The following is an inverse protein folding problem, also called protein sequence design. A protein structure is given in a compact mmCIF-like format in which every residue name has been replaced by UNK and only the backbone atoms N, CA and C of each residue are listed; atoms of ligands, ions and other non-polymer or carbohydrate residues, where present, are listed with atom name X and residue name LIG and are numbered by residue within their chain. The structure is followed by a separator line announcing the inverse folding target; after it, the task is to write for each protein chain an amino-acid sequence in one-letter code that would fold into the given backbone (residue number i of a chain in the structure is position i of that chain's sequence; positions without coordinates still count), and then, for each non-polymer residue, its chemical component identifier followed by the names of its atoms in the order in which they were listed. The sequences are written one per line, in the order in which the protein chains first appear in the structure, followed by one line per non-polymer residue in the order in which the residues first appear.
data_IF_890755223436
#
_entry.id   IF_890755223436
#
_cell.length_a   1.000
_cell.length_b   1.000
_cell.length_c   1.000
_cell.angle_alpha   90.00
_cell.angle_beta   90.00
_cell.angle_gamma   90.00
#
_symmetry.space_group_name_H-M   'P 1'
#
loop_
_entity.id
_entity.type
_entity.pdbx_description
1 polymer ?
#
# COMPACT_ATOMS: atom_id res chain seq x y z
N UNK A 1 -21.75 -6.47 34.11
CA UNK A 1 -20.55 -6.68 33.05
C UNK A 1 -19.31 -6.45 32.80
N UNK A 2 -18.20 -7.61 32.55
CA UNK A 2 -16.88 -7.46 32.82
C UNK A 2 -16.52 -7.30 31.66
N UNK A 3 -15.35 -6.05 32.48
CA UNK A 3 -14.12 -5.16 31.64
C UNK A 3 -13.13 -6.68 31.23
N UNK A 4 -13.10 -6.88 29.98
CA UNK A 4 -12.56 -7.94 29.34
C UNK A 4 -10.61 -7.21 29.14
N UNK A 5 -9.88 -6.90 30.21
CA UNK A 5 -8.35 -6.48 30.11
C UNK A 5 -8.21 -7.87 29.57
N UNK A 6 -7.72 -7.75 27.90
CA UNK A 6 -6.99 -8.68 26.96
C UNK A 6 -5.39 -8.44 27.26
N UNK A 7 -4.63 -8.58 28.31
CA UNK A 7 -3.31 -8.43 28.63
C UNK A 7 -2.37 -9.40 28.05
N UNK A 8 -2.11 -9.15 27.12
CA UNK A 8 -1.91 -10.03 25.82
C UNK A 8 0.35 -10.08 26.08
N UNK A 9 -0.14 -10.82 27.21
CA UNK A 9 1.41 -11.74 27.67
C UNK A 9 2.32 -12.19 26.21
N UNK A 10 2.53 -12.00 25.06
CA UNK A 10 3.81 -12.93 24.69
C UNK A 10 4.02 -11.87 23.49
N UNK A 11 5.00 -12.32 22.67
CA UNK A 11 6.01 -12.40 21.54
C UNK A 11 5.01 -12.89 20.44
N UNK A 12 4.71 -11.51 19.44
CA UNK A 12 3.90 -11.73 18.12
C UNK A 12 2.60 -11.93 18.37
N UNK A 13 2.09 -11.03 17.66
CA UNK A 13 0.65 -10.84 17.33
C UNK A 13 -0.23 -9.90 17.83
N UNK A 14 -0.82 -9.10 17.61
CA UNK A 14 -1.98 -8.41 18.17
C UNK A 14 -3.26 -9.16 16.57
N UNK A 15 -4.29 -9.58 16.80
CA UNK A 15 -4.86 -10.49 15.84
C UNK A 15 -6.20 -9.52 16.29
N UNK A 16 -6.72 -9.27 15.07
CA UNK A 16 -8.15 -8.61 15.03
C UNK A 16 -9.16 -8.93 15.32
N UNK A 17 -9.87 -8.97 16.46
CA UNK A 17 -11.33 -9.95 16.51
C UNK A 17 -12.44 -9.14 15.46
N UNK A 18 -12.41 -10.25 14.22
CA UNK A 18 -13.76 -9.94 13.72
C UNK A 18 -15.09 -10.11 14.11
N UNK A 19 -15.75 -9.48 13.74
CA UNK A 19 -17.18 -9.23 13.82
C UNK A 19 -17.83 -10.48 14.03
N UNK A 20 -18.16 -11.47 14.81
CA UNK A 20 -19.84 -12.44 15.13
C UNK A 20 -20.62 -11.56 14.64
N UNK A 21 -21.21 -11.52 13.86
CA UNK A 21 -22.29 -11.58 13.41
C UNK A 21 -23.39 -13.26 13.28
N UNK A 22 -24.03 -13.54 14.69
CA UNK A 22 -24.85 -14.45 14.11
C UNK A 22 -25.96 -13.65 12.80
N UNK A 23 -25.34 -14.88 11.76
CA UNK A 23 -26.81 -14.81 10.78
C UNK A 23 -27.82 -16.06 10.99
N UNK A 24 -28.81 -15.65 11.74
CA UNK A 24 -29.97 -16.66 12.01
C UNK A 24 -31.17 -15.56 11.37
N UNK A 25 -31.35 -15.82 9.87
CA UNK A 25 -32.60 -16.00 9.52
C UNK A 25 -32.53 -15.30 7.64
N UNK A 26 -32.16 -17.09 6.94
CA UNK A 26 -32.08 -16.33 5.79
C UNK A 26 -32.87 -16.91 5.24
N UNK A 27 -34.10 -16.81 4.13
CA UNK A 27 -35.20 -17.74 3.91
C UNK A 27 -34.62 -18.53 2.58
N UNK A 28 -35.88 -19.34 2.75
CA UNK A 28 -35.02 -21.12 2.04
C UNK A 28 -34.70 -20.74 0.15
N UNK A 29 -35.27 -19.76 -0.08
CA UNK A 29 -35.44 -19.44 -1.72
C UNK A 29 -33.84 -19.00 -1.82
N UNK A 30 -33.42 -17.98 -1.05
CA UNK A 30 -31.79 -17.27 -0.75
C UNK A 30 -30.58 -18.50 -0.71
N UNK A 31 -31.25 -20.14 -0.63
CA UNK A 31 -30.42 -21.12 -0.75
C UNK A 31 -30.43 -21.32 -2.16
N UNK A 32 -31.78 -21.56 -2.50
CA UNK A 32 -31.51 -22.03 -3.69
C UNK A 32 -31.39 -21.06 -5.15
N UNK A 33 -31.52 -20.05 -4.53
CA UNK A 33 -30.45 -18.84 -5.73
C UNK A 33 -28.57 -18.39 -5.81
N UNK A 34 -28.19 -18.76 -4.03
CA UNK A 34 -27.00 -19.22 -4.00
C UNK A 34 -26.41 -20.89 -4.75
N UNK A 35 -27.18 -22.16 -4.51
CA UNK A 35 -27.00 -22.81 -5.37
C UNK A 35 -27.37 -23.19 -6.71
N UNK A 36 -28.10 -22.24 -7.15
CA UNK A 36 -28.28 -21.85 -8.97
C UNK A 36 -27.30 -20.86 -9.41
N UNK A 37 -26.51 -20.25 -8.25
CA UNK A 37 -25.95 -19.31 -8.92
C UNK A 37 -24.15 -20.01 -8.56
N UNK A 38 -24.36 -20.98 -7.70
CA UNK A 38 -23.00 -22.09 -7.72
C UNK A 38 -23.22 -22.61 -9.05
N UNK A 39 -24.72 -23.31 -9.30
CA UNK A 39 -24.43 -24.29 -10.25
C UNK A 39 -24.55 -23.76 -11.53
N UNK A 40 -24.38 -21.82 -11.65
CA UNK A 40 -24.36 -21.11 -12.70
C UNK A 40 -22.67 -21.16 -13.26
N UNK A 41 -22.10 -20.69 -11.70
CA UNK A 41 -20.64 -20.79 -11.50
C UNK A 41 -20.30 -22.14 -11.84
N UNK A 42 -20.68 -22.95 -12.43
CA UNK A 42 -19.79 -23.57 -12.98
C UNK A 42 -18.82 -22.64 -13.72
N UNK A 43 -18.18 -21.62 -13.74
CA UNK A 43 -17.30 -21.29 -13.90
C UNK A 43 -16.50 -22.72 -14.80
N UNK A 44 -16.44 -22.72 -16.24
CA UNK A 44 -16.47 -23.48 -16.64
C UNK A 44 -14.32 -23.69 -16.45
N UNK A 45 -14.09 -24.62 -15.65
CA UNK A 45 -12.60 -24.76 -15.38
C UNK A 45 -12.03 -25.06 -17.12
N UNK A 46 -11.02 -23.49 -17.10
CA UNK A 46 -10.45 -23.64 -18.25
C UNK A 46 -9.57 -24.56 -18.51
N UNK A 47 -10.61 -25.28 -20.01
CA UNK A 47 -9.85 -26.97 -20.39
C UNK A 47 -8.20 -27.01 -20.03
N UNK A 48 -7.62 -27.66 -20.08
CA UNK A 48 -6.16 -27.86 -19.53
C UNK A 48 -5.35 -27.29 -21.01
N UNK A 49 -4.54 -26.48 -20.75
CA UNK A 49 -3.57 -25.99 -22.25
C UNK A 49 -3.04 -27.19 -22.64
N UNK A 50 -3.30 -27.39 -24.59
CA UNK A 50 -2.47 -28.44 -24.73
C UNK A 50 -1.45 -27.85 -25.73
N UNK A 51 -0.18 -28.84 -25.90
CA UNK A 51 0.56 -28.95 -26.64
C UNK A 51 0.32 -28.53 -28.45
N UNK A 52 0.68 -27.68 -29.44
CA UNK A 52 -0.05 -27.80 -30.92
C UNK A 52 0.38 -29.42 -31.11
N UNK A 53 -0.23 -29.61 -32.07
CA UNK A 53 -0.07 -30.88 -33.14
C UNK A 53 1.10 -30.98 -33.70
N UNK A 54 1.66 -29.44 -34.31
CA UNK A 54 2.89 -29.27 -35.42
C UNK A 54 4.35 -29.35 -34.39
N UNK A 55 3.81 -29.41 -33.02
CA UNK A 55 4.85 -29.38 -32.10
C UNK A 55 5.23 -30.86 -31.37
N UNK A 56 5.51 -31.73 -32.14
CA UNK A 56 5.73 -33.16 -31.69
C UNK A 56 7.13 -33.07 -31.20
N UNK A 57 7.41 -33.82 -30.22
CA UNK A 57 8.42 -33.83 -29.89
C UNK A 57 9.37 -32.45 -28.67
N UNK A 58 8.63 -31.37 -29.25
CA UNK A 58 9.42 -30.16 -28.57
C UNK A 58 8.00 -29.35 -27.77
N UNK A 59 7.19 -30.08 -27.78
CA UNK A 59 6.17 -29.86 -26.30
C UNK A 59 5.42 -30.69 -25.66
N UNK A 60 6.50 -31.24 -24.19
CA UNK A 60 5.39 -32.40 -23.91
C UNK A 60 4.80 -31.80 -22.07
N UNK A 61 3.34 -31.86 -22.12
CA UNK A 61 2.72 -31.63 -20.35
C UNK A 61 3.80 -32.79 -19.68
N UNK A 62 4.56 -32.06 -18.61
CA UNK A 62 5.36 -33.19 -17.39
C UNK A 62 4.60 -33.43 -16.72
N UNK A 63 3.77 -32.56 -15.92
CA UNK A 63 3.23 -32.17 -14.76
C UNK A 63 1.42 -31.69 -14.70
N UNK A 64 1.23 -32.17 -13.59
CA UNK A 64 -0.26 -31.52 -13.77
C UNK A 64 -1.06 -31.29 -12.41
N UNK A 65 -2.04 -30.58 -11.88
CA UNK A 65 -2.62 -30.46 -10.72
C UNK A 65 -3.92 -30.27 -10.76
N UNK A 66 -4.84 -30.39 -10.23
CA UNK A 66 -6.35 -29.87 -9.93
C UNK A 66 -6.72 -28.45 -9.04
N UNK A 67 -6.23 -28.32 -7.90
CA UNK A 67 -6.10 -27.34 -7.08
C UNK A 67 -4.63 -26.83 -6.41
N UNK A 68 -4.45 -25.53 -6.95
CA UNK A 68 -5.08 -25.13 -7.53
C UNK A 68 -4.33 -25.67 -8.99
N UNK A 69 -5.49 -25.38 -10.40
CA UNK A 69 -4.86 -26.07 -11.82
C UNK A 69 -3.64 -25.15 -11.80
N UNK A 70 -2.60 -26.72 -12.11
CA UNK A 70 -1.27 -26.20 -12.39
C UNK A 70 -0.99 -26.99 -13.63
N UNK A 71 -0.22 -26.55 -14.51
CA UNK A 71 0.36 -27.15 -15.77
C UNK A 71 1.81 -27.22 -15.93
N UNK A 72 2.67 -28.02 -15.67
CA UNK A 72 3.82 -28.05 -15.77
C UNK A 72 4.31 -28.59 -17.38
N UNK A 73 4.88 -27.80 -18.32
CA UNK A 73 5.27 -28.11 -19.84
C UNK A 73 6.68 -28.05 -19.88
N UNK A 74 7.21 -28.85 -20.99
CA UNK A 74 8.51 -29.10 -20.84
C UNK A 74 8.59 -28.71 -22.92
N UNK A 75 9.05 -27.57 -22.81
CA UNK A 75 8.78 -26.41 -24.57
C UNK A 75 10.48 -26.23 -24.59
N UNK A 76 10.61 -27.34 -25.87
CA UNK A 76 11.91 -27.26 -26.90
C UNK A 76 13.10 -27.69 -25.34
N UNK A 77 12.93 -28.53 -24.54
CA UNK A 77 13.36 -29.07 -23.25
C UNK A 77 13.54 -28.05 -21.95
N UNK A 78 12.88 -26.94 -22.24
CA UNK A 78 12.72 -25.79 -21.70
C UNK A 78 11.57 -25.73 -20.69
N UNK A 79 11.69 -25.89 -19.18
CA UNK A 79 10.24 -25.78 -18.41
C UNK A 79 9.54 -24.59 -18.45
N UNK A 80 8.35 -24.98 -18.50
CA UNK A 80 7.25 -23.97 -18.73
C UNK A 80 6.34 -24.32 -17.47
N UNK A 81 5.70 -23.54 -17.16
CA UNK A 81 4.79 -23.86 -15.82
C UNK A 81 3.65 -22.59 -15.95
N UNK A 82 2.40 -23.14 -16.01
CA UNK A 82 1.20 -22.41 -16.27
C UNK A 82 0.19 -22.76 -14.82
N UNK A 83 -0.41 -21.60 -14.27
CA UNK A 83 -1.29 -21.71 -12.84
C UNK A 83 -2.46 -20.93 -13.36
N UNK A 84 -3.70 -21.81 -13.17
CA UNK A 84 -4.75 -20.91 -13.14
C UNK A 84 -5.77 -20.96 -11.83
N UNK A 85 -5.75 -19.71 -11.13
CA UNK A 85 -6.41 -19.43 -9.90
C UNK A 85 -7.95 -18.92 -10.10
N UNK A 86 -8.58 -19.45 -9.77
CA UNK A 86 -10.06 -19.13 -9.40
C UNK A 86 -10.69 -18.88 -10.77
N UNK A 87 -10.23 -19.65 -11.61
CA UNK A 87 -11.07 -19.50 -13.18
C UNK A 87 -10.51 -18.20 -13.56
N UNK A 88 -10.23 -17.25 -13.02
CA UNK A 88 -10.12 -15.85 -13.21
C UNK A 88 -8.71 -14.62 -13.15
N UNK A 89 -7.66 -15.44 -12.55
CA UNK A 89 -6.20 -14.97 -12.49
C UNK A 89 -5.35 -16.29 -13.11
N UNK A 90 -4.47 -15.92 -14.15
CA UNK A 90 -3.54 -16.67 -14.59
C UNK A 90 -2.11 -16.18 -14.53
N UNK A 91 -1.44 -17.25 -14.04
CA UNK A 91 -0.09 -17.27 -14.27
C UNK A 91 0.86 -17.76 -15.00
N UNK A 92 1.77 -17.30 -15.79
CA UNK A 92 2.95 -18.03 -16.43
C UNK A 92 4.40 -17.83 -16.19
N UNK A 93 4.77 -18.93 -15.86
CA UNK A 93 6.43 -18.64 -15.51
C UNK A 93 7.24 -19.60 -16.39
N UNK A 94 8.34 -18.63 -17.22
CA UNK A 94 9.32 -19.09 -18.04
C UNK A 94 10.43 -19.29 -17.35
N UNK A 95 11.11 -20.35 -18.03
CA UNK A 95 12.87 -20.51 -17.74
C UNK A 95 13.97 -20.44 -18.79
N UNK A 96 15.05 -20.11 -18.72
CA UNK A 96 15.88 -19.85 -19.56
C UNK A 96 15.43 -18.30 -20.43
N UNK A 97 15.86 -18.45 -21.31
CA UNK A 97 15.51 -17.63 -22.29
C UNK A 97 14.17 -17.85 -23.55
N UNK A 98 13.41 -18.66 -22.56
CA UNK A 98 11.96 -18.81 -23.17
C UNK A 98 10.83 -17.88 -23.23
N UNK A 99 10.84 -17.48 -24.69
CA UNK A 99 9.97 -16.71 -25.06
C UNK A 99 8.66 -16.83 -25.53
N UNK A 100 7.58 -16.11 -25.25
CA UNK A 100 6.02 -16.59 -25.62
C UNK A 100 5.84 -16.79 -27.32
N UNK A 101 6.75 -15.99 -27.73
CA UNK A 101 6.52 -16.73 -29.44
C UNK A 101 6.84 -17.50 -30.08
N UNK A 102 7.68 -18.87 -28.77
CA UNK A 102 7.77 -19.71 -29.40
C UNK A 102 6.76 -20.97 -29.99
N UNK A 103 6.87 -21.57 -30.91
CA UNK A 103 5.78 -21.75 -32.24
C UNK A 103 5.37 -23.17 -31.05
N UNK A 104 6.34 -23.84 -30.58
CA UNK A 104 5.56 -25.07 -29.59
C UNK A 104 5.49 -24.81 -28.15
N UNK A 105 4.80 -23.04 -27.80
CA UNK A 105 3.72 -22.83 -26.76
C UNK A 105 2.37 -23.84 -26.41
N UNK A 106 2.32 -24.39 -25.51
CA UNK A 106 0.62 -24.61 -25.37
C UNK A 106 -0.30 -23.57 -25.26
N UNK A 107 -1.46 -24.22 -25.71
CA UNK A 107 -2.32 -23.24 -25.98
C UNK A 107 -3.95 -23.85 -25.35
N UNK A 108 -4.67 -22.85 -25.15
CA UNK A 108 -5.85 -23.37 -24.21
C UNK A 108 -6.86 -23.44 -25.37
N UNK A 109 -7.86 -24.54 -25.51
CA UNK A 109 -8.89 -24.99 -25.96
C UNK A 109 -9.76 -23.91 -26.68
N UNK A 110 -10.04 -23.23 -25.34
CA UNK A 110 -10.97 -22.39 -25.32
C UNK A 110 -10.45 -21.27 -25.29
N UNK A 111 -11.49 -19.86 -25.64
CA UNK A 111 -10.90 -18.72 -25.19
C UNK A 111 -11.08 -17.76 -23.99
N UNK A 112 -9.87 -18.02 -23.41
CA UNK A 112 -9.68 -17.52 -22.01
C UNK A 112 -10.11 -15.74 -21.46
N UNK A 113 -11.20 -15.47 -20.93
CA UNK A 113 -10.83 -13.72 -20.21
C UNK A 113 -10.48 -13.99 -18.89
N UNK A 114 -9.96 -13.35 -18.00
CA UNK A 114 -8.75 -13.04 -17.06
C UNK A 114 -8.82 -11.81 -16.39
N UNK A 115 -9.18 -11.49 -15.01
CA UNK A 115 -8.79 -10.67 -14.71
C UNK A 115 -7.17 -9.75 -14.85
N UNK A 116 -6.51 -10.83 -14.37
CA UNK A 116 -5.25 -10.65 -13.94
C UNK A 116 -4.50 -11.79 -14.47
N UNK A 117 -3.25 -11.11 -15.55
CA UNK A 117 -2.12 -12.14 -16.15
C UNK A 117 -0.67 -12.04 -15.53
N UNK A 118 -0.41 -12.98 -14.98
CA UNK A 118 1.06 -12.59 -14.49
C UNK A 118 2.14 -13.16 -15.68
N UNK A 119 3.23 -12.86 -15.58
CA UNK A 119 4.16 -13.06 -16.38
C UNK A 119 5.47 -13.08 -15.79
N UNK A 120 5.65 -14.04 -15.63
CA UNK A 120 7.52 -14.62 -14.66
C UNK A 120 8.30 -14.75 -15.45
N UNK A 121 9.53 -13.95 -15.52
CA UNK A 121 10.87 -14.53 -16.23
C UNK A 121 10.47 -14.83 -17.59
N UNK A 122 9.82 -14.08 -18.74
CA UNK A 122 9.33 -14.03 -19.69
C UNK A 122 9.74 -12.96 -20.68
N UNK A 123 10.99 -13.26 -20.81
CA UNK A 123 11.67 -12.25 -21.89
C UNK A 123 10.81 -11.24 -23.21
N UNK A 124 11.00 -10.68 -23.66
CA UNK A 124 10.54 -9.75 -24.41
C UNK A 124 10.08 -10.78 -25.65
N UNK A 125 8.95 -10.63 -26.29
CA UNK A 125 8.60 -11.67 -27.62
C UNK A 125 9.15 -10.64 -28.70
N UNK A 126 9.32 -11.26 -29.79
CA UNK A 126 9.75 -10.67 -31.42
C UNK A 126 8.17 -9.63 -31.62
N UNK A 127 7.35 -10.20 -31.20
CA UNK A 127 5.69 -9.24 -31.48
C UNK A 127 5.71 -8.64 -29.85
N UNK A 128 4.39 -8.36 -29.81
CA UNK A 128 3.74 -7.96 -28.37
C UNK A 128 3.44 -9.22 -27.25
N UNK A 129 3.16 -8.88 -25.98
CA UNK A 129 2.70 -9.66 -25.04
C UNK A 129 1.13 -9.93 -25.44
N UNK A 130 0.30 -8.67 -25.94
CA UNK A 130 -0.93 -8.93 -26.06
C UNK A 130 -0.83 -9.66 -27.45
N UNK A 131 -0.59 -10.07 -28.56
CA UNK A 131 -0.57 -10.85 -29.85
C UNK A 131 -0.20 -12.02 -29.22
N UNK A 132 1.12 -12.23 -28.43
CA UNK A 132 0.99 -13.55 -27.64
C UNK A 132 0.49 -14.40 -26.85
N UNK A 133 -0.02 -13.32 -25.81
CA UNK A 133 -1.01 -14.29 -25.23
C UNK A 133 -2.41 -14.29 -25.94
N UNK A 134 -2.58 -13.82 -27.30
CA UNK A 134 -3.80 -13.78 -27.08
C UNK A 134 -3.51 -15.52 -28.54
N UNK A 135 -2.03 -15.76 -28.81
CA UNK A 135 -1.79 -16.73 -29.91
C UNK A 135 -2.29 -18.20 -28.42
N UNK A 136 -2.35 -18.19 -27.36
CA UNK A 136 -1.88 -19.07 -25.98
C UNK A 136 -3.54 -19.16 -25.53
N UNK A 137 -4.84 -18.25 -26.55
CA UNK A 137 -6.02 -18.13 -26.22
C UNK A 137 -6.20 -17.55 -24.71
N UNK A 138 -5.18 -16.75 -24.61
CA UNK A 138 -5.98 -15.65 -23.45
C UNK A 138 -6.42 -14.26 -24.46
N UNK A 139 -7.55 -13.95 -24.36
CA UNK A 139 -8.32 -13.56 -25.26
C UNK A 139 -8.61 -11.69 -24.62
N UNK A 140 -8.99 -11.92 -23.26
CA UNK A 140 -9.14 -10.44 -22.68
C UNK A 140 -8.33 -10.25 -21.50
N UNK A 141 -7.72 -9.70 -20.65
CA UNK A 141 -6.95 -9.43 -19.36
C UNK A 141 -7.21 -7.66 -19.04
N UNK A 142 -7.56 -7.34 -17.59
CA UNK A 142 -7.59 -6.24 -17.49
C UNK A 142 -6.68 -5.32 -16.89
N UNK A 143 -5.69 -6.53 -16.05
CA UNK A 143 -5.15 -6.23 -15.44
C UNK A 143 -3.03 -7.25 -16.13
N UNK A 144 -2.12 -6.73 -16.22
CA UNK A 144 -0.80 -7.48 -16.82
C UNK A 144 -0.09 -6.95 -16.05
N UNK A 145 1.11 -8.23 -15.43
CA UNK A 145 1.98 -8.05 -14.28
C UNK A 145 3.29 -8.89 -15.19
N UNK A 146 4.24 -8.06 -15.51
CA UNK A 146 5.60 -8.55 -15.99
C UNK A 146 6.61 -8.27 -15.00
N UNK A 147 6.58 -9.51 -14.18
CA UNK A 147 8.16 -9.71 -13.29
C UNK A 147 9.39 -10.33 -14.53
N UNK A 148 10.65 -9.60 -14.78
CA UNK A 148 11.71 -10.00 -14.94
C UNK A 148 11.62 -9.87 -16.57
N UNK A 149 11.01 -9.22 -17.82
CA UNK A 149 10.77 -9.16 -18.59
C UNK A 149 11.83 -8.76 -19.99
N UNK A 150 13.38 -8.44 -19.23
CA UNK A 150 14.47 -7.57 -19.99
C UNK A 150 13.95 -6.33 -20.50
N UNK A 151 14.62 -5.95 -21.45
CA UNK A 151 14.16 -4.90 -22.21
C UNK A 151 12.97 -4.30 -23.34
N UNK A 152 12.53 -4.14 -22.87
CA UNK A 152 10.80 -3.53 -23.21
C UNK A 152 11.07 -2.64 -24.39
N UNK A 153 10.55 -2.69 -25.40
CA UNK A 153 10.24 -1.59 -26.40
C UNK A 153 8.91 -1.49 -26.33
N UNK A 154 8.22 0.32 -27.20
CA UNK A 154 6.98 0.53 -27.44
C UNK A 154 6.03 -0.77 -28.05
N UNK A 155 7.01 -1.51 -28.98
CA UNK A 155 5.74 -2.44 -29.79
C UNK A 155 5.78 -3.38 -28.71
N UNK A 156 6.47 -3.69 -27.79
CA UNK A 156 6.21 -5.09 -27.14
C UNK A 156 5.28 -4.53 -26.18
N UNK A 157 4.34 -3.25 -26.09
CA UNK A 157 3.31 -3.13 -25.32
C UNK A 157 1.82 -2.56 -26.06
N UNK A 158 2.15 -2.63 -27.65
CA UNK A 158 1.57 -1.96 -28.36
C UNK A 158 -0.30 -1.95 -28.52
N UNK A 159 -0.08 -3.44 -28.17
CA UNK A 159 -1.67 -4.14 -28.33
C UNK A 159 -2.34 -4.33 -27.14
N UNK A 160 -1.80 -3.82 -26.34
CA UNK A 160 -2.36 -3.87 -24.99
C UNK A 160 -3.58 -2.91 -24.53
N UNK A 161 -4.44 -2.81 -25.91
CA UNK A 161 -5.68 -1.38 -25.66
C UNK A 161 -6.41 -1.85 -24.83
N UNK A 162 -7.06 -2.61 -24.38
CA UNK A 162 -8.16 -2.63 -23.11
C UNK A 162 -7.69 -2.67 -21.74
N UNK A 163 -6.55 -2.48 -21.23
CA UNK A 163 -5.68 -3.12 -20.60
C UNK A 163 -5.76 -1.72 -19.80
N UNK A 164 -6.45 -2.24 -18.22
CA UNK A 164 -6.45 -1.03 -17.07
C UNK A 164 -5.40 -0.80 -16.07
N UNK A 165 -4.62 -2.04 -15.77
CA UNK A 165 -3.70 -1.91 -15.24
C UNK A 165 -2.63 -2.74 -15.64
N UNK A 166 -1.07 -2.14 -15.64
CA UNK A 166 0.04 -2.30 -15.67
C UNK A 166 1.01 -2.59 -14.61
N UNK A 167 1.62 -3.61 -14.19
CA UNK A 167 2.50 -4.06 -13.51
C UNK A 167 3.57 -4.22 -14.14
N UNK A 168 5.62 -3.58 -13.86
CA UNK A 168 6.38 -4.01 -14.31
C UNK A 168 7.44 -4.22 -13.04
N UNK A 169 7.96 -5.17 -13.24
CA UNK A 169 9.11 -5.31 -11.73
C UNK A 169 10.19 -6.19 -12.62
N UNK A 170 11.46 -5.05 -12.61
CA UNK A 170 12.76 -5.76 -12.77
C UNK A 170 12.72 -5.77 -14.30
N UNK A 171 12.51 -4.70 -14.88
CA UNK A 171 12.75 -4.11 -16.44
C UNK A 171 13.48 -3.23 -16.78
N UNK A 172 13.66 -3.09 -18.12
CA UNK A 172 14.64 -1.95 -18.53
C UNK A 172 14.01 -0.98 -20.19
N UNK A 173 13.24 0.07 -19.94
CA UNK A 173 12.47 0.91 -20.91
C UNK A 173 13.25 0.87 -21.91
N UNK A 174 13.13 0.68 -23.16
CA UNK A 174 13.57 1.63 -24.77
C UNK A 174 13.02 3.18 -24.56
N UNK A 175 13.25 4.22 -25.32
CA UNK A 175 12.32 5.71 -25.16
C UNK A 175 11.53 5.37 -25.71
N UNK A 176 10.77 5.95 -25.29
CA UNK A 176 8.79 6.41 -25.45
C UNK A 176 8.03 5.12 -25.70
N UNK A 177 8.24 3.89 -24.75
CA UNK A 177 7.98 2.90 -24.14
C UNK A 177 6.34 2.81 -23.71
N UNK A 178 6.27 4.08 -22.68
CA UNK A 178 5.22 3.89 -21.93
C UNK A 178 4.04 4.83 -22.93
N UNK A 179 4.23 5.14 -24.21
CA UNK A 179 3.59 6.04 -24.69
C UNK A 179 2.42 5.35 -25.57
N UNK A 180 2.88 4.05 -25.51
CA UNK A 180 2.01 2.25 -25.73
C UNK A 180 0.62 2.43 -24.88
N UNK A 181 0.82 3.19 -23.63
CA UNK A 181 0.18 3.14 -22.72
C UNK A 181 -1.51 3.38 -22.66
N UNK A 182 -1.74 4.04 -23.52
CA UNK A 182 -2.76 4.98 -23.58
C UNK A 182 -4.03 5.00 -23.16
N UNK A 183 -4.22 3.53 -22.76
CA UNK A 183 -5.61 3.55 -21.99
C UNK A 183 -5.36 3.11 -20.88
N UNK A 184 -4.37 2.88 -19.89
CA UNK A 184 -3.83 2.65 -18.38
C UNK A 184 -4.15 3.38 -17.55
N UNK A 185 -4.67 2.83 -16.55
CA UNK A 185 -4.98 4.04 -15.73
C UNK A 185 -4.45 3.13 -13.59
N UNK A 186 -3.96 2.05 -14.18
CA UNK A 186 -2.84 2.13 -13.01
C UNK A 186 -1.47 1.51 -13.60
N UNK A 187 -0.45 2.16 -13.41
CA UNK A 187 0.78 1.69 -13.26
C UNK A 187 1.58 1.84 -12.29
N UNK A 188 2.42 0.85 -11.92
CA UNK A 188 3.26 0.15 -11.33
C UNK A 188 4.45 -0.17 -11.76
N UNK A 189 5.68 0.63 -11.27
CA UNK A 189 7.07 0.35 -12.01
C UNK A 189 8.13 -0.25 -10.81
N UNK A 190 8.53 -0.90 -10.54
CA UNK A 190 9.28 -1.54 -9.24
C UNK A 190 10.86 -1.67 -10.07
N UNK A 191 12.00 -1.68 -9.48
CA UNK A 191 13.46 -1.62 -9.97
C UNK A 191 13.23 -1.67 -11.54
N UNK A 192 12.80 -0.83 -12.24
CA UNK A 192 12.59 -0.46 -13.78
C UNK A 192 13.27 0.78 -13.45
N UNK A 193 14.29 0.11 -14.70
CA UNK A 193 15.57 1.13 -15.61
C UNK A 193 14.73 1.98 -16.44
N UNK A 194 14.01 3.87 -16.26
CA UNK A 194 13.85 4.54 -17.35
C UNK A 194 14.62 5.30 -18.09
N UNK A 195 14.82 5.25 -19.13
CA UNK A 195 15.45 6.54 -20.01
C UNK A 195 15.52 7.97 -19.77
N UNK A 196 15.87 8.75 -19.67
CA UNK A 196 15.50 9.87 -20.03
C UNK A 196 14.62 11.08 -20.27
N UNK A 197 13.77 11.03 -19.99
CA UNK A 197 12.24 11.77 -20.15
C UNK A 197 11.17 10.92 -20.56
N UNK A 198 11.07 9.90 -20.01
CA UNK A 198 10.39 8.28 -20.37
C UNK A 198 8.93 8.71 -19.29
N UNK A 199 9.76 8.92 -18.05
CA UNK A 199 7.80 9.57 -17.20
C UNK A 199 7.39 10.32 -17.86
N UNK A 200 7.68 11.80 -18.66
CA UNK A 200 7.07 12.73 -19.95
C UNK A 200 6.14 12.12 -20.70
N UNK A 201 5.98 10.40 -21.41
CA UNK A 201 4.89 9.59 -21.90
C UNK A 201 4.22 8.84 -21.23
N UNK A 202 4.15 9.18 -19.54
CA UNK A 202 3.06 8.47 -18.95
C UNK A 202 1.42 8.85 -19.51
N UNK A 203 0.49 7.90 -20.04
CA UNK A 203 -0.47 8.37 -20.52
C UNK A 203 -1.30 9.55 -19.48
N UNK A 204 -2.01 10.04 -20.19
CA UNK A 204 -2.89 11.60 -19.56
C UNK A 204 -4.09 10.16 -18.85
N UNK A 205 -4.61 9.48 -19.63
CA UNK A 205 -5.34 8.34 -18.56
C UNK A 205 -5.02 7.98 -17.00
N UNK A 206 -3.68 8.06 -16.80
CA UNK A 206 -3.34 7.48 -15.79
C UNK A 206 -3.81 8.37 -14.20
N UNK A 207 -4.77 7.44 -13.16
CA UNK A 207 -5.62 7.66 -12.34
C UNK A 207 -4.26 7.59 -11.38
N UNK A 208 -3.33 6.38 -11.55
CA UNK A 208 -2.73 5.70 -10.27
C UNK A 208 -1.20 5.66 -10.41
N UNK A 209 -0.07 5.78 -9.83
CA UNK A 209 1.17 5.62 -10.19
C UNK A 209 1.77 5.36 -8.74
N UNK A 210 2.55 4.47 -8.97
CA UNK A 210 3.67 3.59 -8.06
C UNK A 210 4.83 3.56 -8.68
N UNK A 211 5.71 4.11 -8.23
CA UNK A 211 6.91 3.98 -8.73
C UNK A 211 8.43 3.65 -7.37
N UNK A 212 8.99 2.73 -7.51
CA UNK A 212 9.73 1.75 -6.81
C UNK A 212 11.47 1.99 -7.17
N UNK A 213 12.02 2.64 -6.77
CA UNK A 213 13.48 2.08 -7.30
C UNK A 213 13.82 2.47 -8.50
N UNK A 214 13.07 3.34 -9.20
CA UNK A 214 13.08 3.77 -10.73
C UNK A 214 14.11 4.30 -10.97
N UNK A 215 15.21 5.33 -9.98
CA UNK A 215 15.73 6.14 -10.36
C UNK A 215 15.76 7.61 -10.74
N UNK A 216 14.44 7.78 -11.27
CA UNK A 216 13.95 8.73 -12.08
C UNK A 216 13.39 9.36 -10.84
N UNK A 217 13.06 11.14 -11.28
CA UNK A 217 12.58 11.87 -10.52
C UNK A 217 11.52 12.33 -10.76
N UNK A 218 9.88 12.16 -10.16
CA UNK A 218 8.76 12.71 -10.89
C UNK A 218 8.72 14.47 -10.73
N UNK A 219 9.14 15.05 -11.47
CA UNK A 219 8.86 16.74 -11.68
C UNK A 219 7.95 17.22 -11.72
N UNK A 220 6.92 18.40 -11.49
CA UNK A 220 5.95 18.81 -11.43
C UNK A 220 5.32 18.82 -12.81
N UNK A 221 6.32 19.12 -14.44
CA UNK A 221 6.13 19.08 -15.70
C UNK A 221 5.22 17.66 -15.81
N UNK A 222 5.59 16.59 -15.11
CA UNK A 222 4.93 15.29 -15.18
C UNK A 222 3.97 15.19 -14.53
N UNK A 223 3.41 15.83 -13.63
CA UNK A 223 2.23 15.53 -12.36
C UNK A 223 1.21 17.00 -13.41
N UNK A 224 1.68 17.91 -13.85
CA UNK A 224 0.77 18.77 -14.77
C UNK A 224 -0.01 18.34 -15.93
N UNK A 225 0.61 17.42 -16.89
CA UNK A 225 0.26 16.16 -17.54
C UNK A 225 -0.52 15.26 -17.24
N UNK A 226 -0.72 15.11 -16.07
CA UNK A 226 -1.85 13.77 -15.43
C UNK A 226 -2.64 14.51 -15.15
N UNK A 227 -4.13 15.22 -15.85
CA UNK A 227 -5.11 15.64 -14.58
C UNK A 227 -5.97 14.70 -14.09
N UNK A 228 -5.92 13.17 -14.35
CA UNK A 228 -6.67 12.22 -13.67
C UNK A 228 -6.11 11.76 -12.64
N UNK A 229 -4.63 11.83 -12.52
CA UNK A 229 -3.82 11.48 -11.57
C UNK A 229 -4.25 11.59 -9.85
N UNK A 230 -5.24 10.30 -9.03
CA UNK A 230 -5.49 10.68 -8.00
C UNK A 230 -4.54 10.26 -6.64
N UNK A 231 -4.04 9.14 -7.16
CA UNK A 231 -2.57 8.40 -6.48
C UNK A 231 -1.46 8.61 -7.20
N UNK A 232 -0.54 9.38 -5.85
CA UNK A 232 0.91 8.97 -6.34
C UNK A 232 1.52 8.43 -5.17
N UNK A 233 2.12 7.61 -5.48
CA UNK A 233 3.42 6.61 -4.42
C UNK A 233 5.29 6.69 -5.61
N UNK A 234 5.98 6.77 -4.43
CA UNK A 234 7.26 7.10 -4.69
C UNK A 234 8.39 6.46 -3.50
N UNK A 235 8.63 5.45 -4.17
CA UNK A 235 9.52 4.67 -2.90
C UNK A 235 11.48 4.85 -3.62
N UNK A 236 12.22 4.34 -2.64
CA UNK A 236 13.44 4.05 -2.72
C UNK A 236 14.40 5.27 -2.83
N UNK A 237 15.78 4.89 -4.05
CA UNK A 237 16.11 6.36 -4.72
C UNK A 237 15.19 7.04 -5.43
N UNK A 238 13.94 7.14 -5.88
CA UNK A 238 13.38 7.94 -7.09
C UNK A 238 12.67 9.21 -5.39
N UNK A 239 12.48 10.41 -6.35
CA UNK A 239 12.01 12.12 -5.42
C UNK A 239 11.18 12.59 -6.54
N UNK A 240 10.46 13.55 -5.83
CA UNK A 240 9.85 14.30 -6.17
C UNK A 240 10.42 15.44 -6.38
N UNK A 241 10.53 16.23 -7.69
CA UNK A 241 11.26 17.45 -7.51
C UNK A 241 10.67 18.30 -8.02
N UNK A 242 10.43 19.79 -7.06
CA UNK A 242 9.78 20.84 -7.69
C UNK A 242 11.17 21.13 -8.69
N UNK A 243 11.52 21.49 -10.41
CA UNK A 243 12.71 22.06 -10.82
C UNK A 243 12.44 23.64 -11.13
N UNK A 244 11.75 24.16 -10.13
CA UNK A 244 11.28 25.39 -10.12
C UNK A 244 12.35 26.49 -9.40
N UNK A 245 13.77 27.11 -10.42
CA UNK A 245 14.39 28.41 -9.18
C UNK A 245 13.50 28.78 -8.22
N UNK A 246 14.19 28.82 -7.31
CA UNK A 246 14.13 29.83 -6.11
C UNK A 246 13.63 31.10 -6.55
N UNK A 247 13.14 31.61 -7.21
CA UNK A 247 12.88 33.19 -7.78
C UNK A 247 11.71 33.45 -8.02
N UNK A 248 11.13 32.78 -8.20
CA UNK A 248 9.52 32.19 -8.91
C UNK A 248 8.93 32.52 -8.07
N UNK A 249 8.27 33.38 -7.76
CA UNK A 249 7.10 33.71 -6.20
C UNK A 249 5.49 33.17 -7.08
N UNK A 250 5.18 32.84 -8.45
CA UNK A 250 4.71 32.01 -8.85
C UNK A 250 3.92 30.77 -9.05
N UNK A 251 3.65 30.15 -7.94
CA UNK A 251 3.01 29.05 -6.95
C UNK A 251 2.28 28.67 -8.00
N UNK A 252 2.53 27.89 -8.85
CA UNK A 252 2.31 26.60 -9.59
C UNK A 252 1.55 25.65 -9.02
N UNK A 253 0.02 25.47 -8.92
CA UNK A 253 -0.13 24.37 -8.20
C UNK A 253 -0.12 22.59 -8.79
N UNK A 254 0.29 21.95 -7.96
CA UNK A 254 0.16 20.65 -8.27
C UNK A 254 -1.04 20.07 -8.47
N UNK A 255 -1.55 19.30 -9.96
CA UNK A 255 -2.80 19.34 -10.50
C UNK A 255 -3.65 18.87 -9.41
N UNK A 256 -4.87 19.78 -9.48
CA UNK A 256 -6.11 19.59 -8.48
C UNK A 256 -6.92 18.79 -8.32
N UNK A 257 -6.35 17.40 -8.49
CA UNK A 257 -7.22 16.17 -8.30
C UNK A 257 -6.48 15.35 -7.17
N UNK A 258 -5.68 15.67 -7.01
CA UNK A 258 -3.83 14.90 -6.73
C UNK A 258 -4.70 14.68 -4.84
N UNK A 259 -5.25 13.30 -4.28
CA UNK A 259 -5.84 13.29 -3.28
C UNK A 259 -5.27 12.51 -2.28
N UNK A 260 -4.33 11.27 -2.79
CA UNK A 260 -3.23 10.33 -1.93
C UNK A 260 -1.72 10.75 -2.34
N UNK A 261 -0.94 10.96 -2.07
CA UNK A 261 0.37 10.95 -2.02
C UNK A 261 1.31 10.58 -1.12
N UNK A 262 2.42 9.25 -1.32
CA UNK A 262 2.93 8.62 -0.59
C UNK A 262 4.41 8.61 -1.22
N UNK A 263 5.50 9.52 -0.26
CA UNK A 263 6.84 10.15 -0.42
C UNK A 263 7.78 8.96 0.15
N UNK A 264 9.09 8.90 0.25
CA UNK A 264 9.67 8.29 0.64
C UNK A 264 11.31 9.15 0.26
N UNK A 265 12.20 9.93 1.23
CA UNK A 265 12.75 10.90 1.30
C UNK A 265 12.46 11.82 0.76
N UNK A 266 12.44 12.87 1.02
CA UNK A 266 11.42 14.23 0.33
C UNK A 266 11.94 15.27 0.73
N UNK A 267 12.80 15.73 -0.14
CA UNK A 267 13.14 17.42 -0.02
C UNK A 267 12.41 18.37 -0.74
N UNK A 268 11.30 18.58 -0.17
CA UNK A 268 10.44 19.57 -0.59
C UNK A 268 11.00 21.26 -0.66
N UNK A 269 11.31 21.82 -1.24
CA UNK A 269 12.32 23.16 -1.65
C UNK A 269 11.29 24.07 -1.18
N UNK A 270 10.06 24.07 -1.29
CA UNK A 270 9.15 25.16 -1.43
C UNK A 270 7.55 24.77 -0.86
N UNK A 271 7.14 26.14 -0.29
CA UNK A 271 5.82 25.98 0.61
C UNK A 271 4.43 25.68 -0.39
N UNK A 272 4.59 25.59 -1.93
CA UNK A 272 3.47 25.59 -2.59
C UNK A 272 3.73 24.11 -3.83
N UNK A 273 4.64 22.83 -2.94
CA UNK A 273 4.94 21.58 -3.81
C UNK A 273 3.62 20.29 -3.58
N UNK A 274 2.40 20.93 -2.82
CA UNK A 274 1.58 19.58 -2.75
C UNK A 274 0.34 20.22 -3.61
N UNK A 275 -0.83 19.41 -3.37
CA UNK A 275 -2.26 19.46 -4.02
C UNK A 275 -3.39 20.26 -2.50
N UNK A 276 -4.01 21.28 -2.96
CA UNK A 276 -4.79 21.74 -1.57
C UNK A 276 -5.76 20.78 -1.63
N UNK A 277 -6.03 20.14 -2.09
CA UNK A 277 -7.21 18.90 -2.38
C UNK A 277 -7.19 17.01 -1.49
N UNK A 278 -5.65 17.46 -1.31
CA UNK A 278 -4.82 16.38 -0.91
C UNK A 278 -5.59 15.85 0.76
N UNK A 279 -5.79 14.45 0.64
CA UNK A 279 -6.64 14.28 1.63
C UNK A 279 -5.54 12.65 2.74
N UNK A 280 -4.64 12.53 2.05
CA UNK A 280 -3.92 11.14 2.49
C UNK A 280 -2.74 11.60 2.14
N UNK A 281 -1.71 11.99 3.03
CA UNK A 281 -0.22 11.93 3.02
C UNK A 281 0.59 10.87 3.41
N UNK A 282 1.50 10.37 3.15
CA UNK A 282 2.55 9.73 3.86
C UNK A 282 4.18 9.86 3.42
N UNK A 283 4.72 10.28 4.41
CA UNK A 283 6.20 10.43 4.06
C UNK A 283 6.92 9.99 4.95
N UNK A 284 8.20 9.27 4.39
CA UNK A 284 9.50 8.61 5.26
C UNK A 284 10.00 9.11 5.01
N UNK A 285 11.19 9.91 6.12
CA UNK A 285 12.56 10.34 5.82
C UNK A 285 11.94 11.95 5.93
N UNK A 286 11.07 12.63 6.45
CA UNK A 286 10.98 14.19 6.67
C UNK A 286 12.02 14.32 7.40
N UNK A 287 13.12 15.66 6.55
CA UNK A 287 14.24 16.40 7.54
C UNK A 287 13.87 16.93 8.89
N UNK A 288 14.45 18.43 9.37
CA UNK A 288 14.13 18.71 10.97
C UNK A 288 12.74 19.73 10.83
N UNK A 289 12.58 20.06 9.43
CA UNK A 289 11.40 21.32 9.30
C UNK A 289 10.28 20.57 8.59
N UNK A 290 9.00 21.17 9.75
CA UNK A 290 7.59 21.10 8.78
C UNK A 290 7.63 22.14 7.74
N UNK A 291 7.31 21.71 6.81
CA UNK A 291 6.50 23.18 6.13
C UNK A 291 5.40 23.45 6.37
N UNK A 292 4.91 24.60 6.18
CA UNK A 292 3.77 25.09 6.37
C UNK A 292 1.98 24.48 5.28
N UNK A 293 1.25 23.86 5.95
CA UNK A 293 0.13 23.44 5.15
C UNK A 293 -0.87 24.82 4.25
N UNK A 294 -1.31 24.61 3.03
CA UNK A 294 -2.33 25.57 2.94
C UNK A 294 -3.21 26.10 3.60
N UNK A 295 -3.62 27.36 3.15
CA UNK A 295 -5.10 28.04 4.02
C UNK A 295 -5.75 27.73 3.88
N UNK A 296 -6.39 26.21 2.98
CA UNK A 296 -7.34 25.29 2.91
C UNK A 296 -7.20 23.65 3.21
N UNK A 297 -6.78 23.57 4.29
CA UNK A 297 -5.98 22.18 4.26
C UNK A 297 -6.97 21.22 4.50
N UNK A 298 -7.38 20.45 3.45
CA UNK A 298 -8.19 19.26 3.05
C UNK A 298 -7.88 17.59 3.99
N UNK A 299 -6.79 17.70 4.25
CA UNK A 299 -5.80 16.17 4.81
C UNK A 299 -7.10 16.17 6.22
N UNK A 300 -7.03 14.61 5.64
CA UNK A 300 -7.63 13.40 6.47
C UNK A 300 -6.56 12.30 7.24
N UNK A 301 -5.17 12.06 6.63
CA UNK A 301 -4.64 11.28 6.92
C UNK A 301 -3.14 11.93 6.57
N UNK A 302 -2.34 11.50 7.94
CA UNK A 302 -1.02 12.64 7.88
C UNK A 302 -0.40 11.11 7.92
N UNK A 303 0.68 10.60 7.65
CA UNK A 303 1.56 9.00 8.25
C UNK A 303 3.14 10.13 7.93
N UNK A 304 3.71 9.76 9.14
CA UNK A 304 5.14 10.84 9.50
C UNK A 304 6.18 9.18 9.94
N UNK A 305 6.96 8.58 8.84
CA UNK A 305 7.97 7.49 9.22
C UNK A 305 9.04 8.17 9.25
N UNK A 306 9.75 7.69 10.45
CA UNK A 306 11.47 8.12 10.12
C UNK A 306 12.09 9.51 9.97
N UNK A 307 11.12 10.56 11.18
CA UNK A 307 11.17 12.13 11.10
C UNK A 307 12.40 12.24 11.71
N UNK A 308 12.91 13.37 11.69
CA UNK A 308 13.65 14.43 12.22
C UNK A 308 13.66 14.87 13.26
N UNK A 309 12.26 15.34 13.35
CA UNK A 309 11.79 16.26 13.81
C UNK A 309 11.59 16.26 15.11
N UNK A 310 12.00 17.62 16.03
CA UNK A 310 11.87 17.50 17.92
C UNK A 310 10.59 17.54 18.37
N UNK A 311 9.16 18.30 17.07
CA UNK A 311 8.03 18.47 17.76
C UNK A 311 6.83 17.79 16.76
N UNK A 312 5.60 17.73 16.79
CA UNK A 312 4.67 17.26 15.47
C UNK A 312 4.32 18.57 15.04
N UNK A 313 3.74 18.16 13.35
CA UNK A 313 3.68 19.37 12.68
C UNK A 313 2.59 20.05 13.36
N UNK A 314 2.98 21.23 13.95
CA UNK A 314 1.87 22.68 14.65
C UNK A 314 1.26 22.89 13.71
N UNK A 315 1.53 23.48 12.46
CA UNK A 315 0.11 24.29 11.75
C UNK A 315 -0.38 22.67 10.75
N UNK A 316 -0.04 22.23 10.90
CA UNK A 316 -1.02 20.91 9.98
C UNK A 316 -2.05 20.16 11.09
N UNK A 317 -1.46 20.11 12.35
CA UNK A 317 -2.62 19.76 13.24
C UNK A 317 -3.45 20.69 13.85
N UNK A 318 -3.11 22.36 13.58
CA UNK A 318 -3.81 22.86 14.28
C UNK A 318 -4.98 23.33 12.76
N UNK A 319 -4.69 23.51 11.69
CA UNK A 319 -4.73 24.16 10.79
C UNK A 319 -5.98 23.31 9.39
N UNK A 320 -5.08 21.59 9.90
CA UNK A 320 -6.78 21.04 9.20
C UNK A 320 -6.95 20.18 9.97
N UNK A 321 -8.61 21.03 9.68
CA UNK A 321 -9.39 20.96 10.90
C UNK A 321 -10.07 19.16 10.36
N UNK A 322 -9.85 18.59 9.16
CA UNK A 322 -10.83 17.45 8.51
C UNK A 322 -9.73 16.51 9.03
N UNK A 323 -8.39 16.42 9.71
CA UNK A 323 -7.48 15.51 10.33
C UNK A 323 -8.67 14.50 11.43
N UNK A 324 -8.41 13.69 10.74
CA UNK A 324 -8.75 12.32 11.46
C UNK A 324 -7.62 10.95 12.26
N UNK A 325 -6.74 10.93 10.93
CA UNK A 325 -5.52 10.12 11.57
C UNK A 325 -3.87 10.76 11.42
N UNK A 326 -3.21 11.12 12.71
CA UNK A 326 -1.94 11.45 12.55
C UNK A 326 -1.31 10.04 13.51
N UNK A 327 -0.33 9.97 12.09
CA UNK A 327 0.77 8.81 12.92
C UNK A 327 2.03 9.24 12.42
N UNK A 328 2.91 9.26 13.86
CA UNK A 328 4.66 9.15 13.80
C UNK A 328 4.93 8.49 14.26
N UNK A 329 6.13 7.84 13.54
CA UNK A 329 6.56 6.41 13.40
C UNK A 329 8.30 7.20 13.75
N UNK A 330 8.73 6.30 14.46
CA UNK A 330 10.12 6.29 14.29
C UNK A 330 10.53 7.31 14.42
N UNK A 331 10.41 8.51 15.15
CA UNK A 331 11.02 9.74 15.36
C UNK A 331 11.63 9.97 16.69
N UNK A 332 13.29 9.31 16.40
CA UNK A 332 14.06 9.32 17.59
C UNK A 332 14.57 10.75 18.30
N UNK A 333 14.07 11.72 17.75
CA UNK A 333 14.66 12.96 18.18
C UNK A 333 12.97 13.83 18.76
N UNK A 334 11.54 13.40 18.92
CA UNK A 334 10.64 13.91 19.39
C UNK A 334 10.45 14.04 20.84
N UNK A 335 11.02 12.98 21.56
CA UNK A 335 11.49 13.18 22.73
C UNK A 335 10.60 13.31 23.71
N UNK A 336 9.40 14.39 23.35
CA UNK A 336 8.31 15.17 24.19
C UNK A 336 7.67 16.09 23.24
N UNK A 337 6.39 15.93 23.77
CA UNK A 337 5.47 16.38 23.26
C UNK A 337 4.65 17.89 24.15
N UNK A 338 4.35 19.10 23.29
CA UNK A 338 3.65 19.67 24.34
C UNK A 338 2.23 19.49 24.68
N UNK A 339 1.74 20.22 25.50
CA UNK A 339 0.32 20.68 25.91
C UNK A 339 -0.43 21.07 24.91
N UNK A 340 0.07 21.89 23.99
CA UNK A 340 -0.43 22.46 22.88
C UNK A 340 -0.18 21.70 21.36
N UNK A 341 0.28 20.61 21.80
CA UNK A 341 0.75 20.03 20.30
C UNK A 341 -0.43 19.01 19.50
N UNK A 342 -1.38 19.14 20.16
CA UNK A 342 -2.83 18.45 19.69
C UNK A 342 -3.81 19.45 19.32
N UNK A 343 -3.47 21.42 19.38
CA UNK A 343 -4.54 22.10 19.64
C UNK A 343 -5.09 22.20 18.64
N UNK A 344 -6.40 22.48 18.49
CA UNK A 344 -7.26 22.09 16.99
C UNK A 344 -7.95 20.88 16.74
N UNK A 345 -7.21 19.55 17.02
CA UNK A 345 -7.17 18.38 16.25
C UNK A 345 -8.80 17.72 16.36
N UNK A 346 -9.70 18.47 16.78
CA UNK A 346 -10.84 18.06 17.39
C UNK A 346 -11.69 17.13 16.39
N UNK A 347 -11.10 16.42 14.87
CA UNK A 347 -11.57 15.90 14.44
C UNK A 347 -10.97 14.40 14.43
N UNK A 348 -9.53 14.12 15.00
CA UNK A 348 -8.86 13.03 15.23
C UNK A 348 -9.63 12.07 16.04
N UNK A 349 -9.22 11.10 15.24
CA UNK A 349 -9.91 9.51 15.59
C UNK A 349 -8.61 8.75 16.28
N UNK A 350 -7.38 8.73 15.29
CA UNK A 350 -6.56 8.14 16.05
C UNK A 350 -5.28 8.75 15.75
N UNK A 351 -4.36 8.66 16.77
CA UNK A 351 -3.10 9.04 17.04
C UNK A 351 -1.94 8.15 17.16
N UNK A 352 -0.98 8.15 16.72
CA UNK A 352 -0.11 6.43 17.11
C UNK A 352 1.30 7.52 16.83
N UNK A 353 1.84 7.52 18.22
CA UNK A 353 3.45 7.85 18.66
C UNK A 353 4.57 7.10 18.87
N UNK A 354 4.12 5.97 18.23
CA UNK A 354 4.95 4.73 18.26
C UNK A 354 6.56 5.14 18.11
N UNK A 355 7.93 5.08 19.44
CA UNK A 355 8.81 4.66 18.70
C UNK A 355 9.26 5.90 18.45
N UNK A 356 9.08 7.12 19.75
CA UNK A 356 9.41 8.53 19.27
C UNK A 356 9.85 9.01 20.71
N UNK A 357 10.51 7.65 21.07
CA UNK A 357 11.38 8.06 22.48
C UNK A 357 10.89 9.29 23.87
N UNK A 358 9.28 9.25 23.31
CA UNK A 358 8.83 9.86 24.83
C UNK A 358 9.13 9.27 25.95
N UNK A 359 9.59 10.48 26.78
CA UNK A 359 9.85 10.48 28.18
C UNK A 359 8.60 10.75 29.29
N UNK A 360 7.88 11.57 28.91
CA UNK A 360 6.67 11.78 29.45
C UNK A 360 6.00 12.55 28.74
N UNK A 361 4.48 12.69 29.09
CA UNK A 361 3.50 13.62 28.48
C UNK A 361 3.12 14.41 29.19
N UNK A 362 1.78 15.33 28.65
CA UNK A 362 1.32 16.54 29.05
C UNK A 362 -0.06 15.89 29.82
N UNK A 363 -0.32 16.57 30.72
CA UNK A 363 -1.86 15.95 31.31
C UNK A 363 -2.81 16.54 30.32
N UNK A 364 -2.91 17.61 29.68
CA UNK A 364 -3.25 18.45 28.60
C UNK A 364 -3.18 17.53 27.23
N UNK A 365 -2.51 16.87 27.18
CA UNK A 365 -2.07 16.79 25.44
C UNK A 365 -3.25 16.25 24.51
N UNK A 366 -4.39 15.81 25.25
CA UNK A 366 -5.47 15.21 24.74
C UNK A 366 -6.69 15.87 25.09
N UNK A 367 -6.85 16.84 25.26
CA UNK A 367 -7.32 18.14 25.80
C UNK A 367 -8.63 18.03 24.64
N UNK A 368 -8.63 18.19 23.50
CA UNK A 368 -8.92 18.69 22.20
C UNK A 368 -9.22 17.65 21.03
N UNK A 369 -8.79 16.28 22.04
CA UNK A 369 -9.00 15.29 20.93
C UNK A 369 -10.49 14.17 21.54
N UNK A 370 -11.59 14.54 21.74
CA UNK A 370 -12.56 14.24 22.24
C UNK A 370 -13.25 12.84 21.42
N UNK A 371 -12.83 12.96 20.11
CA UNK A 371 -12.77 12.03 19.50
C UNK A 371 -12.04 11.04 19.02
N UNK A 372 -11.13 10.88 19.50
CA UNK A 372 -10.42 9.48 19.74
C UNK A 372 -10.66 8.40 20.25
N UNK A 373 -10.19 7.93 19.39
CA UNK A 373 -10.92 6.12 19.91
C UNK A 373 -9.75 5.11 19.82
N UNK A 374 -8.20 5.64 18.82
CA UNK A 374 -6.84 4.96 18.92
C UNK A 374 -5.86 5.90 19.34
N UNK A 375 -5.01 5.43 20.47
CA UNK A 375 -3.56 6.06 20.85
C UNK A 375 -2.32 4.87 21.54
N UNK A 376 -1.72 4.76 20.40
CA UNK A 376 -0.89 4.10 20.54
C UNK A 376 0.28 4.93 20.75
N UNK A 377 1.02 4.10 21.99
CA UNK A 377 2.24 5.27 22.34
C UNK A 377 3.30 3.95 22.57
N UNK A 378 3.18 3.20 21.46
CA UNK A 378 4.21 1.91 21.82
C UNK A 378 5.50 2.33 21.54
N UNK A 379 6.42 1.27 22.38
CA UNK A 379 8.08 1.55 21.98
C UNK A 379 8.56 3.25 22.47
N UNK A 380 7.99 3.71 23.78
CA UNK A 380 8.29 5.11 24.14
C UNK A 380 8.93 5.04 25.39
N UNK A 381 9.57 5.51 25.86
CA UNK A 381 10.50 5.65 27.33
C UNK A 381 9.62 5.85 28.17
N UNK A 382 8.20 6.20 28.47
CA UNK A 382 7.53 6.33 29.23
C UNK A 382 7.59 5.69 30.62
N UNK A 383 7.75 6.32 31.67
CA UNK A 383 6.82 5.59 33.19
C UNK A 383 6.31 5.72 33.55
N UNK A 384 5.50 6.94 33.25
CA UNK A 384 4.20 7.52 34.10
C UNK A 384 3.10 8.11 33.22
N UNK A 385 1.88 8.31 33.27
CA UNK A 385 0.87 8.55 32.52
C UNK A 385 0.57 9.58 33.90
N UNK A 386 -0.18 10.68 33.33
CA UNK A 386 -0.77 11.44 33.95
C UNK A 386 -2.47 11.17 34.40
N UNK A 387 -2.52 11.10 35.40
CA UNK A 387 -4.12 10.57 36.46
C UNK A 387 -5.03 10.84 35.51
N UNK A 388 -4.91 12.38 35.13
CA UNK A 388 -6.40 12.89 34.09
C UNK A 388 -6.12 13.01 32.57
N UNK A 389 -4.60 12.24 32.36
CA UNK A 389 -4.56 11.93 30.61
C UNK A 389 -6.13 11.46 29.86
N UNK A 390 -6.88 10.62 30.02
CA UNK A 390 -8.25 10.50 29.44
C UNK A 390 -9.58 11.05 29.53
N UNK A 391 -9.25 12.06 30.52
CA UNK A 391 -10.84 12.15 31.26
C UNK A 391 -11.32 13.41 29.94
N UNK A 392 -10.70 13.89 29.12
CA UNK A 392 -11.50 14.27 28.01
C UNK A 392 -11.34 13.64 26.43
N UNK A 393 -11.33 12.11 26.79
CA UNK A 393 -11.19 11.59 25.95
C UNK A 393 -12.03 10.46 26.03
N UNK A 394 -13.45 10.70 26.28
CA UNK A 394 -14.69 9.41 26.38
C UNK A 394 -14.70 8.15 24.91
N UNK A 395 -14.38 8.59 23.94
CA UNK A 395 -14.65 7.80 22.60
C UNK A 395 -13.45 6.70 22.51
N UNK A 396 -12.34 6.85 23.74
CA UNK A 396 -11.15 6.13 22.90
C UNK A 396 -11.46 4.41 23.58
N UNK A 397 -11.06 3.94 22.66
CA UNK A 397 -11.16 1.90 22.35
C UNK A 397 -9.89 1.33 22.71
N UNK A 398 -8.76 1.89 21.84
CA UNK A 398 -7.90 1.12 21.78
C UNK A 398 -6.62 2.04 22.37
N UNK A 399 -5.89 1.35 23.68
CA UNK A 399 -4.87 1.90 24.17
C UNK A 399 -4.03 0.84 23.88
N UNK A 400 -2.36 1.63 23.28
CA UNK A 400 -0.83 0.53 23.42
C UNK A 400 -0.03 1.39 23.75
N UNK A 401 0.01 0.81 25.58
CA UNK A 401 1.29 1.07 25.90
C UNK A 401 2.61 -0.25 26.39
N UNK A 402 2.50 -0.49 25.38
CA UNK A 402 3.49 -2.26 25.09
C UNK A 402 4.97 -1.28 25.17
N UNK A 403 6.18 -2.09 25.53
CA UNK A 403 7.40 -1.63 25.18
C UNK A 403 7.34 0.18 25.75
N UNK A 404 6.80 0.14 27.24
CA UNK A 404 7.38 1.18 27.53
C UNK A 404 8.09 0.96 29.00
N UNK A 405 8.67 2.05 29.95
CA UNK A 405 9.28 1.75 31.48
C UNK A 405 8.40 2.00 32.51
N UNK A 406 7.26 1.29 32.44
CA UNK A 406 5.95 1.46 33.19
C UNK A 406 6.65 0.32 34.31
N UNK A 407 6.95 0.62 35.65
CA UNK A 407 6.69 0.02 37.12
C UNK A 407 5.22 -0.85 37.00
N UNK A 408 6.14 -2.15 37.88
CA UNK A 408 4.93 -3.24 38.13
C UNK A 408 3.61 -2.35 38.66
N UNK A 409 3.59 -1.56 39.76
CA UNK A 409 2.64 -1.10 40.11
C UNK A 409 1.63 -0.29 39.10
N UNK A 410 2.12 0.49 38.22
CA UNK A 410 0.98 1.48 37.33
C UNK A 410 0.30 0.29 36.71
N UNK A 411 0.38 -0.52 36.18
CA UNK A 411 -0.46 -1.54 35.56
C UNK A 411 -1.78 -1.65 36.95
N UNK A 412 -1.67 -1.39 37.68
CA UNK A 412 -2.63 -1.59 38.60
C UNK A 412 -3.62 0.09 39.07
N UNK A 413 -2.51 0.68 38.58
CA UNK A 413 -3.39 2.31 38.39
C UNK A 413 -3.72 2.53 37.35
N UNK A 414 -2.94 2.14 36.16
CA UNK A 414 -4.10 2.32 35.07
C UNK A 414 -5.29 1.26 34.58
N UNK A 415 -5.50 0.49 35.77
CA UNK A 415 -6.78 -0.43 35.43
C UNK A 415 -7.63 0.26 35.71
N UNK A 416 -6.98 0.89 36.94
CA UNK A 416 -8.59 1.59 37.81
C UNK A 416 -9.02 3.47 37.12
N UNK A 417 -8.04 3.95 36.29
CA UNK A 417 -8.17 4.70 35.88
C UNK A 417 -9.19 4.62 34.49
N UNK A 418 -8.65 3.70 33.58
CA UNK A 418 -9.73 3.02 32.56
C UNK A 418 -11.10 2.43 32.67
N UNK A 419 -11.42 1.67 34.31
CA UNK A 419 -12.16 1.27 35.21
C UNK A 419 -13.08 2.77 35.24
N UNK A 420 -12.59 3.77 35.55
CA UNK A 420 -13.53 5.08 36.12
C UNK A 420 -13.66 6.16 35.14
N UNK A 421 -13.08 5.83 33.78
CA UNK A 421 -13.37 6.33 32.66
C UNK A 421 -14.86 6.34 31.91
N UNK A 422 -15.35 5.76 32.52
CA UNK A 422 -17.15 5.32 31.75
C UNK A 422 -17.55 4.06 31.78
N UNK A 423 -18.76 3.78 32.05
CA UNK A 423 -19.60 2.45 32.20
C UNK A 423 -19.70 2.01 30.99
N UNK A 424 -19.68 2.27 30.01
CA UNK A 424 -19.82 1.52 28.82
C UNK A 424 -18.82 1.45 27.63
N UNK A 425 -17.64 1.64 27.62
CA UNK A 425 -16.23 1.34 27.00
C UNK A 425 -15.31 0.07 26.69
N UNK A 426 -15.50 -0.61 25.98
CA UNK A 426 -14.50 -2.06 26.03
C UNK A 426 -13.02 -1.49 25.63
N UNK A 427 -12.24 -1.49 26.51
CA UNK A 427 -10.55 -1.17 26.41
C UNK A 427 -10.11 -2.14 25.66
N UNK A 428 -9.37 -1.76 24.72
CA UNK A 428 -7.90 -2.88 24.00
C UNK A 428 -7.18 -1.98 24.69
N UNK A 429 -6.59 -2.42 25.56
CA UNK A 429 -5.42 -1.95 26.42
C UNK A 429 -4.13 -3.39 26.26
N UNK A 430 -3.16 -2.79 25.37
CA UNK A 430 -1.89 -3.61 25.35
C UNK A 430 -0.58 -2.90 26.12
N UNK A 431 -0.42 -3.87 27.13
CA UNK A 431 1.31 -3.47 28.20
C UNK A 431 2.08 -4.51 27.86
N UNK A 432 2.91 -4.20 27.47
CA UNK A 432 3.88 -5.51 27.81
C UNK A 432 5.12 -5.07 29.14
N UNK A 433 4.83 -6.10 29.81
CA UNK A 433 5.73 -6.14 30.89
C UNK A 433 7.40 -5.73 30.49
N UNK A 434 7.92 -5.16 30.88
CA UNK A 434 9.50 -5.28 31.01
C UNK A 434 10.00 -6.67 30.85
N UNK A 435 10.63 -7.36 29.64
CA UNK A 435 11.03 -8.97 29.77
C UNK A 435 12.30 -9.12 30.92
N UNK A 436 11.75 -9.90 31.65
CA UNK A 436 12.94 -10.07 32.80
C UNK A 436 13.83 -11.16 32.27
N UNK A 437 14.58 -10.28 30.92
CA UNK A 437 16.02 -10.94 30.38
C UNK A 437 16.76 -9.91 29.82
N UNK A 438 17.42 -9.65 31.37
CA UNK A 438 18.78 -9.23 31.09
C UNK A 438 19.50 -10.71 30.88
N UNK A 439 19.28 -10.69 29.46
CA UNK A 439 20.20 -11.26 28.44
C UNK A 439 20.76 -11.23 27.52
N UNK A 440 19.45 -11.03 26.58
CA UNK A 440 20.10 -11.37 24.80
C UNK A 440 20.50 -10.05 24.39
N UNK A 441 21.57 -9.67 24.56
CA UNK A 441 22.56 -9.10 23.69
C UNK A 441 22.24 -9.25 22.39
N UNK A 442 22.44 -8.05 21.65
CA UNK A 442 22.53 -7.95 20.41
C UNK A 442 23.69 -8.68 19.59
N UNK A 443 23.39 -9.81 18.92
CA UNK A 443 23.68 -10.46 17.36
C UNK A 443 22.97 -10.25 15.84
#
# INVERSE_FOLDING_TARGET
MYVRLEVVFSEKVCVELGFVYTVWSMAPWLRLLAALVLLLLQTALAEPPRCPPHAAGRCALTYSTRDPPRYDFSVDGIPLQIIVVDGINFALTCWKNLTLDNSAMPRFESQLRVSIALLTNCSAPRGSYGAELQRLNVAKMDELYLYHAGNLTRAHLSDLRDLQALELVGAELAPRTLAALAGVRRLTLDRVRLPPGELLQLPSSLEHLELTRVGANVSHDVLERLPKLVKVRVRGDSRVTNNVPETSHESVAVAGALRDLSLERVTLSSRSALSPELRNLTVFGWDEYWPEPWTSCALNKLILNFVQANELPPFWVSECKELRVLIVRNGPRLGAVHETSLRGARRLRELRLASCALTALPARLLADAADLVVLDLSGNFLKELPGDLFLLTPSLQVLDLSWNQFPSEVYTELKKILENSGEHTTYTVCIAAPSSREGDRWQ
#
